data_IF_337372674080
#
_entry.id   IF_337372674080
#
_cell.length_a   1.000
_cell.length_b   1.000
_cell.length_c   1.000
_cell.angle_alpha   90.00
_cell.angle_beta   90.00
_cell.angle_gamma   90.00
#
_symmetry.space_group_name_H-M   'P 1'
#
loop_
_entity.id
_entity.type
_entity.pdbx_description
1 polymer ?
#
# COMPACT_ATOMS: atom_id res chain seq x y z
N UNK A 1 -37.67 -5.11 6.58
CA UNK A 1 -36.54 -5.72 5.39
C UNK A 1 -36.12 -4.74 5.19
N UNK A 2 -34.76 -4.18 5.45
CA UNK A 2 -33.99 -2.77 4.97
C UNK A 2 -33.42 -3.54 3.92
N UNK A 3 -33.57 -3.83 2.63
CA UNK A 3 -32.83 -3.94 1.39
C UNK A 3 -31.75 -2.88 1.42
N UNK A 4 -30.23 -3.53 1.87
CA UNK A 4 -29.14 -2.77 2.03
C UNK A 4 -28.72 -3.36 0.17
N UNK A 5 -28.97 -2.18 -0.16
CA UNK A 5 -28.22 -2.02 -1.33
C UNK A 5 -26.60 -2.02 -1.12
N UNK A 6 -26.07 -3.48 -1.38
CA UNK A 6 -24.27 -3.39 -1.32
C UNK A 6 -24.04 -2.48 -2.81
N UNK A 7 -23.68 -1.42 -2.62
CA UNK A 7 -23.02 -0.27 -3.70
C UNK A 7 -21.65 -1.07 -3.85
N UNK A 8 -22.02 -1.00 -5.17
CA UNK A 8 -20.53 -2.08 -5.82
C UNK A 8 -19.51 -0.66 -5.68
N UNK A 9 -18.79 -0.86 -4.92
CA UNK A 9 -17.64 -0.12 -4.76
C UNK A 9 -16.49 -0.78 -6.08
N UNK A 10 -16.01 0.31 -6.63
CA UNK A 10 -14.88 -0.41 -7.90
C UNK A 10 -13.46 0.38 -7.68
N UNK A 11 -12.81 -0.59 -7.64
CA UNK A 11 -11.39 0.47 -7.69
C UNK A 11 -10.75 0.03 -8.91
N UNK A 12 -9.98 0.70 -9.46
CA UNK A 12 -9.66 1.42 -11.02
C UNK A 12 -7.57 0.71 -11.09
N UNK A 13 -6.99 1.08 -9.36
CA UNK A 13 -5.78 1.04 -9.39
C UNK A 13 -6.14 -0.37 -7.68
N UNK A 14 -4.49 -0.64 -7.74
CA UNK A 14 -3.88 -1.55 -6.79
C UNK A 14 -2.33 -0.88 -6.80
N UNK A 15 -2.30 -0.27 -5.72
CA UNK A 15 -0.68 0.18 -4.69
C UNK A 15 0.11 -1.68 -4.65
N UNK A 16 1.37 -1.81 -5.12
CA UNK A 16 2.00 -2.85 -5.02
C UNK A 16 2.82 -2.93 -3.71
N UNK A 17 2.36 -3.78 -2.91
CA UNK A 17 2.76 -3.62 -1.39
C UNK A 17 3.61 -5.24 -1.29
N UNK A 18 4.32 -4.89 -0.18
CA UNK A 18 5.02 -6.29 0.31
C UNK A 18 3.53 -7.16 1.00
N UNK A 19 3.79 -8.54 0.91
CA UNK A 19 2.83 -9.16 1.66
C UNK A 19 2.39 -8.94 3.30
N UNK A 20 4.30 -9.51 3.76
CA UNK A 20 3.61 -9.21 5.14
C UNK A 20 3.59 -7.49 6.03
N UNK A 21 3.67 -6.48 4.94
CA UNK A 21 3.51 -5.20 4.99
C UNK A 21 1.81 -4.73 5.15
N UNK A 22 1.40 -5.82 4.33
CA UNK A 22 -0.25 -5.57 4.05
C UNK A 22 -0.67 -6.66 5.14
N UNK A 23 -0.61 -7.30 5.47
CA UNK A 23 -0.85 -8.18 6.63
C UNK A 23 -1.20 -7.42 8.01
N UNK A 24 0.02 -6.61 8.41
CA UNK A 24 0.32 -5.59 9.63
C UNK A 24 -0.71 -4.57 9.31
N UNK A 25 -0.60 -3.94 8.10
CA UNK A 25 -1.82 -3.16 7.98
C UNK A 25 -3.38 -3.47 8.66
N UNK A 26 -3.35 -4.78 7.70
CA UNK A 26 -4.76 -5.41 8.16
C UNK A 26 -5.30 -6.06 9.94
N UNK A 27 -3.95 -5.96 9.91
CA UNK A 27 -4.35 -6.19 11.75
C UNK A 27 -4.35 -4.94 12.07
N UNK A 28 -4.19 -3.38 12.02
CA UNK A 28 -4.04 -2.32 12.53
C UNK A 28 -2.62 -1.85 13.07
N UNK A 29 -1.48 -2.88 13.08
CA UNK A 29 -0.57 -2.48 13.60
C UNK A 29 0.68 -1.58 13.29
N UNK A 30 0.00 -1.06 11.94
CA UNK A 30 1.24 -0.25 11.40
C UNK A 30 0.53 0.55 10.79
N UNK A 31 1.02 2.08 10.33
CA UNK A 31 0.41 3.04 9.61
C UNK A 31 1.72 3.16 8.57
N UNK A 32 0.89 3.62 7.19
CA UNK A 32 1.88 4.06 6.51
C UNK A 32 1.94 4.91 6.03
N UNK A 33 3.03 5.90 5.62
CA UNK A 33 3.40 7.27 5.56
C UNK A 33 3.49 7.03 3.66
N UNK A 34 2.85 7.49 2.86
CA UNK A 34 4.14 7.53 1.24
C UNK A 34 4.93 8.99 1.11
N UNK A 35 6.33 8.59 1.19
CA UNK A 35 6.77 9.63 1.31
C UNK A 35 8.07 9.78 -0.19
N UNK A 36 7.44 10.74 -0.72
CA UNK A 36 8.14 11.34 -2.14
C UNK A 36 9.56 10.93 -2.29
N UNK A 37 10.48 9.99 -3.36
CA UNK A 37 11.69 9.72 -3.29
C UNK A 37 12.14 11.16 -3.80
N UNK A 38 13.53 11.33 -4.60
CA UNK A 38 14.41 12.21 -4.83
C UNK A 38 14.05 11.97 -6.39
N UNK A 39 14.85 12.76 -7.15
CA UNK A 39 14.82 14.61 -7.70
C UNK A 39 14.24 14.52 -8.92
N UNK A 40 14.18 13.76 -9.61
CA UNK A 40 13.80 13.90 -11.44
C UNK A 40 12.27 14.33 -11.90
N UNK A 41 11.01 14.25 -11.25
CA UNK A 41 9.82 14.12 -11.17
C UNK A 41 9.86 15.76 -10.23
N UNK A 42 9.01 16.49 -11.59
CA UNK A 42 9.57 18.24 -11.29
C UNK A 42 8.01 18.14 -10.11
N UNK A 43 7.02 17.59 -10.45
CA UNK A 43 5.39 17.81 -9.62
C UNK A 43 5.18 16.10 -9.78
N UNK A 44 4.99 16.49 -7.88
CA UNK A 44 4.13 14.91 -7.51
C UNK A 44 2.87 15.25 -7.86
N UNK A 45 2.23 13.99 -8.26
CA UNK A 45 1.02 14.30 -8.40
C UNK A 45 -0.01 12.37 -8.07
N UNK A 46 -0.93 12.87 -6.93
CA UNK A 46 -1.70 11.66 -6.74
C UNK A 46 -2.43 11.15 -7.91
N UNK A 47 -2.40 10.20 -8.28
CA UNK A 47 -3.03 9.35 -9.72
C UNK A 47 -3.94 8.90 -9.20
N UNK A 48 -4.77 8.22 -7.97
CA UNK A 48 -5.88 8.02 -7.58
C UNK A 48 -6.26 7.85 -5.65
N UNK A 49 -7.34 8.47 -5.60
CA UNK A 49 -7.31 8.93 -4.13
C UNK A 49 -7.82 7.54 -3.66
N UNK A 50 -8.25 7.11 -4.02
CA UNK A 50 -9.21 5.45 -3.38
C UNK A 50 -7.58 4.17 -4.58
N UNK A 51 -7.38 2.93 -3.60
CA UNK A 51 -6.78 2.32 -4.44
C UNK A 51 -6.86 1.11 -3.18
N UNK A 52 -6.47 -0.07 -3.95
CA UNK A 52 -6.97 -1.23 -2.79
C UNK A 52 -4.71 -1.68 -3.01
N UNK A 53 -4.20 -2.65 -1.82
CA UNK A 53 -3.04 -3.00 -1.53
C UNK A 53 -3.27 -4.35 -2.15
N UNK A 54 -2.05 -4.40 -3.03
CA UNK A 54 -1.95 -5.62 -3.83
C UNK A 54 -0.77 -6.01 -3.42
N UNK A 55 -0.51 -7.79 -2.38
CA UNK A 55 0.43 -8.00 -2.12
C UNK A 55 1.70 -8.58 -2.76
N UNK A 56 2.63 -8.09 -2.61
CA UNK A 56 3.37 -8.77 -3.42
C UNK A 56 4.56 -9.74 -2.98
N UNK A 57 5.06 -10.78 -3.89
CA UNK A 57 6.32 -11.63 -3.24
C UNK A 57 7.61 -11.09 -3.52
N UNK A 58 7.79 -9.37 -3.21
CA UNK A 58 8.99 -8.96 -3.38
C UNK A 58 9.75 -8.35 -2.31
N UNK A 59 10.77 -8.37 -1.81
CA UNK A 59 11.32 -8.32 -0.41
C UNK A 59 10.60 -8.12 0.42
N UNK A 60 10.29 -9.81 0.47
CA UNK A 60 9.72 -10.96 1.77
C UNK A 60 10.62 -11.20 2.50
N UNK A 61 12.08 -11.06 2.56
CA UNK A 61 12.88 -11.88 3.19
C UNK A 61 13.01 -12.26 4.81
N UNK A 62 12.92 -12.95 5.44
CA UNK A 62 12.44 -12.88 7.18
C UNK A 62 13.57 -12.16 7.92
N UNK A 63 14.62 -11.72 6.84
CA UNK A 63 16.01 -10.70 7.95
C UNK A 63 15.58 -9.41 7.55
N UNK A 64 14.56 -9.13 6.60
CA UNK A 64 14.03 -7.70 6.13
C UNK A 64 13.37 -7.00 7.81
N UNK A 65 12.64 -8.12 7.92
CA UNK A 65 11.75 -7.71 9.46
C UNK A 65 11.84 -7.53 10.35
N UNK A 66 11.31 -7.05 11.95
CA UNK A 66 12.01 -7.32 12.72
C UNK A 66 12.06 -8.61 13.34
N UNK A 67 12.57 -9.59 14.28
CA UNK A 67 12.33 -10.90 14.94
C UNK A 67 10.72 -11.83 14.87
N UNK A 68 9.98 -10.43 15.50
CA UNK A 68 8.70 -10.62 16.31
C UNK A 68 7.61 -10.42 15.06
N UNK A 69 7.83 -9.62 14.24
CA UNK A 69 7.27 -9.51 12.92
C UNK A 69 7.25 -10.79 12.18
N UNK A 70 8.52 -11.34 11.83
CA UNK A 70 9.01 -12.22 10.77
C UNK A 70 8.49 -13.70 11.52
N UNK A 71 8.23 -13.56 12.46
CA UNK A 71 7.70 -15.03 13.57
C UNK A 71 6.00 -14.61 13.13
N UNK A 72 5.60 -13.53 13.37
CA UNK A 72 4.25 -13.58 13.50
C UNK A 72 3.42 -13.66 11.77
N UNK A 73 4.20 -13.23 10.64
CA UNK A 73 3.60 -12.95 9.09
C UNK A 73 4.41 -13.94 8.30
N UNK A 74 4.91 -14.87 8.99
CA UNK A 74 5.39 -16.10 8.56
C UNK A 74 4.57 -16.54 7.36
N UNK A 75 3.83 -16.70 7.64
CA UNK A 75 2.66 -17.29 6.12
C UNK A 75 2.53 -15.98 4.95
N UNK A 76 2.63 -14.26 4.99
CA UNK A 76 2.82 -13.79 4.55
C UNK A 76 4.10 -13.44 3.39
N UNK A 77 5.32 -13.94 4.41
CA UNK A 77 6.76 -14.05 3.57
C UNK A 77 6.66 -15.36 3.06
N UNK A 78 5.81 -16.23 3.27
CA UNK A 78 6.33 -17.37 1.72
C UNK A 78 4.47 -17.03 1.10
N UNK A 79 3.87 -16.07 0.84
CA UNK A 79 3.01 -15.92 -0.28
C UNK A 79 3.18 -15.11 -1.51
N UNK A 80 2.88 -16.22 -2.26
CA UNK A 80 3.33 -16.06 -3.67
C UNK A 80 1.81 -15.53 -4.98
N UNK A 81 1.32 -14.53 -4.85
CA UNK A 81 0.45 -14.26 -5.52
C UNK A 81 0.46 -14.81 -6.78
N UNK A 82 1.48 -15.59 -7.77
CA UNK A 82 1.22 -16.24 -8.81
C UNK A 82 0.84 -17.37 -8.69
N UNK A 83 0.83 -18.02 -7.36
CA UNK A 83 0.81 -19.79 -7.15
C UNK A 83 -1.46 -19.79 -7.36
N UNK A 84 -1.63 -18.22 -6.87
CA UNK A 84 -3.37 -18.48 -6.99
C UNK A 84 -4.06 -18.24 -8.22
N UNK A 85 -4.75 -19.34 -8.66
CA UNK A 85 -5.80 -18.80 -9.92
C UNK A 85 -6.89 -17.27 -9.47
N UNK A 86 -7.19 -17.15 -8.43
CA UNK A 86 -8.07 -15.77 -8.13
C UNK A 86 -7.24 -15.32 -6.68
N UNK A 87 -7.38 -13.73 -6.70
CA UNK A 87 -6.55 -13.25 -5.73
C UNK A 87 -7.40 -12.44 -4.76
N UNK A 88 -7.36 -11.99 -3.44
CA UNK A 88 -8.33 -12.13 -2.74
C UNK A 88 -7.45 -10.37 -2.05
N UNK A 89 -8.13 -9.27 -1.77
CA UNK A 89 -7.94 -7.77 -1.68
C UNK A 89 -8.25 -7.66 -0.97
N UNK A 90 -7.57 -7.69 0.28
CA UNK A 90 -8.48 -7.52 1.64
C UNK A 90 -8.45 -6.01 2.49
N UNK A 91 -7.35 -4.87 1.88
CA UNK A 91 -7.38 -3.68 1.57
C UNK A 91 -7.99 -2.66 0.51
N UNK A 92 -8.65 -2.04 1.25
CA UNK A 92 -8.81 -0.53 0.47
C UNK A 92 -8.07 0.29 0.93
N UNK A 93 -7.67 1.67 0.61
CA UNK A 93 -7.41 2.59 1.04
C UNK A 93 -7.35 4.09 0.54
N UNK A 94 -7.94 4.96 1.12
CA UNK A 94 -7.97 6.21 0.73
C UNK A 94 -6.75 7.51 1.08
N UNK A 95 -6.65 8.09 0.17
CA UNK A 95 -5.47 9.15 0.60
C UNK A 95 -6.88 10.41 1.30
N UNK A 96 -6.07 10.57 2.58
CA UNK A 96 -6.73 11.43 3.67
C UNK A 96 -6.04 12.66 3.23
N UNK A 97 -4.66 12.78 3.20
CA UNK A 97 -3.90 14.56 2.75
C UNK A 97 -2.81 13.62 2.17
N UNK A 98 -2.34 15.45 1.43
CA UNK A 98 -1.51 15.30 0.56
C UNK A 98 -0.60 16.82 1.58
N UNK A 99 0.56 16.52 2.37
CA UNK A 99 1.30 17.54 2.70
C UNK A 99 2.86 17.57 1.99
N UNK A 100 2.75 19.11 1.73
CA UNK A 100 3.79 19.62 1.17
C UNK A 100 4.25 20.61 2.03
N UNK A 101 5.97 20.42 2.03
CA UNK A 101 7.02 21.50 2.72
C UNK A 101 6.53 22.60 2.03
N UNK A 102 6.35 23.53 2.72
CA UNK A 102 6.32 24.95 2.32
C UNK A 102 7.34 25.71 2.35
N UNK A 103 8.55 25.25 3.09
CA UNK A 103 9.82 25.43 2.83
C UNK A 103 10.45 25.59 1.87
N UNK A 104 10.40 24.42 0.80
CA UNK A 104 11.00 23.95 -0.29
C UNK A 104 10.18 24.65 -1.01
N UNK A 105 11.86 25.11 -1.39
CA UNK A 105 11.95 26.37 -3.13
C UNK A 105 11.19 25.82 -3.73
N UNK A 106 9.92 26.01 -4.69
CA UNK A 106 10.09 25.61 -5.92
C UNK A 106 10.93 25.79 -7.17
N UNK A 107 11.60 24.70 -7.08
CA UNK A 107 12.62 24.99 -7.98
C UNK A 107 12.49 26.09 -9.54
N UNK A 108 13.35 26.71 -9.46
CA UNK A 108 13.82 28.11 -10.46
C UNK A 108 13.36 27.22 -11.96
N UNK A 109 12.99 28.29 -12.89
CA UNK A 109 12.92 27.67 -14.20
C UNK A 109 14.79 27.34 -14.96
N UNK A 110 14.29 26.58 -15.49
CA UNK A 110 15.73 25.50 -16.17
C UNK A 110 16.49 26.97 -16.93
#
# INVERSE_FOLDING_TARGET
MLSHSVDNVTFQYALKEWAPACAALQAGEQLVLFRRGGIREPRFRIQSKDFLLFPTAFHTEEHLLKPEAAVKYAKDIAYDPKQHKALSLGLAAEVTDCLVDPGLPHRLPS
#
